data_IF_515361111074
#
_entry.id   IF_515361111074
#
_cell.length_a   1.000
_cell.length_b   1.000
_cell.length_c   1.000
_cell.angle_alpha   90.00
_cell.angle_beta   90.00
_cell.angle_gamma   90.00
#
_symmetry.space_group_name_H-M   'P 1'
#
loop_
_entity.id
_entity.type
_entity.pdbx_description
1 polymer ?
#
# COMPACT_ATOMS: atom_id res chain seq x y z
N UNK A 1 -4.80 0.75 -13.76
CA UNK A 1 -4.70 1.56 -12.82
C UNK A 1 -3.54 1.24 -11.73
N UNK A 2 -2.42 1.94 -11.80
CA UNK A 2 -1.34 1.49 -10.64
C UNK A 2 -2.26 1.62 -9.30
N UNK A 3 -2.14 1.19 -8.40
CA UNK A 3 -2.78 1.33 -6.89
C UNK A 3 -1.17 2.01 -6.08
N UNK A 4 -2.01 3.76 -6.16
CA UNK A 4 -1.21 4.44 -5.10
C UNK A 4 -1.27 4.56 -3.55
N UNK A 5 0.24 4.45 -3.67
CA UNK A 5 0.32 4.06 -1.57
C UNK A 5 -0.15 5.51 -1.43
N UNK A 6 -0.04 6.57 -1.61
CA UNK A 6 -0.51 7.30 -0.54
C UNK A 6 -2.31 7.22 -0.44
N UNK A 7 -2.62 7.04 -1.46
CA UNK A 7 -4.61 6.89 -1.32
C UNK A 7 -4.51 5.68 -0.90
N UNK A 8 -3.67 5.04 -0.59
CA UNK A 8 -4.02 3.52 0.47
C UNK A 8 -4.04 3.74 1.71
N UNK A 9 -2.59 4.96 1.98
CA UNK A 9 -2.79 5.32 3.29
C UNK A 9 -3.91 6.51 4.04
N UNK A 10 -3.89 6.97 2.62
CA UNK A 10 -6.14 8.14 3.13
C UNK A 10 -7.10 7.04 3.68
N UNK A 11 -7.31 6.11 2.84
CA UNK A 11 -8.32 5.31 3.16
C UNK A 11 -7.95 4.68 4.46
N UNK A 12 -6.53 4.12 4.98
CA UNK A 12 -6.20 3.47 6.43
C UNK A 12 -6.91 4.41 7.39
N UNK A 13 -5.95 5.81 7.49
CA UNK A 13 -6.45 6.83 8.12
C UNK A 13 -7.83 7.13 8.26
N UNK A 14 -8.94 7.52 7.48
CA UNK A 14 -10.60 7.41 7.25
C UNK A 14 -10.71 6.36 8.38
N UNK A 15 -10.29 5.26 7.93
CA UNK A 15 -10.74 3.64 8.47
C UNK A 15 -10.34 3.92 10.18
N UNK A 16 -9.42 4.18 10.75
CA UNK A 16 -9.22 4.96 12.08
C UNK A 16 -9.81 5.78 12.75
N UNK A 17 -9.98 7.02 11.94
CA UNK A 17 -10.97 7.84 12.18
C UNK A 17 -12.68 7.53 12.37
N UNK A 18 -12.99 6.20 11.49
CA UNK A 18 -14.24 5.71 11.79
C UNK A 18 -14.26 5.28 12.83
N UNK A 19 -12.90 4.38 13.31
CA UNK A 19 -13.45 3.00 14.45
C UNK A 19 -13.21 3.67 15.63
N UNK A 20 -12.70 5.32 15.58
CA UNK A 20 -12.57 6.17 17.13
C UNK A 20 -14.27 6.91 17.27
N UNK A 21 -14.83 7.18 16.30
CA UNK A 21 -16.20 7.96 15.89
C UNK A 21 -17.27 6.94 16.36
N UNK A 22 -16.99 5.60 15.75
CA UNK A 22 -18.11 4.16 16.85
C UNK A 22 -17.59 3.94 17.69
N UNK A 23 -16.28 3.93 18.32
CA UNK A 23 -15.54 3.88 19.64
C UNK A 23 -16.62 4.69 21.11
N UNK A 24 -16.62 5.87 20.53
CA UNK A 24 -16.99 7.18 20.96
C UNK A 24 -18.64 7.21 21.29
N UNK A 25 -19.39 6.57 20.31
CA UNK A 25 -20.33 6.52 20.25
C UNK A 25 -20.99 5.23 20.95
N UNK A 26 -20.52 4.74 20.82
CA UNK A 26 -20.71 3.12 22.15
C UNK A 26 -21.05 3.38 23.15
N UNK A 27 -19.65 4.74 23.82
CA UNK A 27 -19.34 4.53 24.56
C UNK A 27 -20.88 5.98 25.15
N UNK A 28 -20.91 7.30 24.91
CA UNK A 28 -21.75 7.72 24.62
C UNK A 28 -23.10 7.34 25.01
N UNK A 29 -23.38 5.81 23.76
CA UNK A 29 -24.71 5.43 24.10
C UNK A 29 -25.10 4.83 25.51
N UNK A 30 -23.72 4.29 26.29
CA UNK A 30 -23.95 3.81 27.58
C UNK A 30 -24.04 4.58 28.86
N UNK A 31 -23.23 5.92 28.64
CA UNK A 31 -23.12 6.76 29.09
C UNK A 31 -24.41 7.41 29.83
N UNK A 32 -25.01 7.72 28.11
CA UNK A 32 -26.44 8.15 28.33
C UNK A 32 -28.09 7.37 29.16
N UNK A 33 -27.19 6.23 28.94
CA UNK A 33 -28.37 5.07 29.49
C UNK A 33 -28.47 5.18 30.70
N UNK A 34 -26.80 4.51 30.96
CA UNK A 34 -26.69 4.97 32.75
C UNK A 34 -27.01 6.58 33.32
N UNK A 35 -26.75 7.38 32.51
CA UNK A 35 -27.41 8.53 33.40
C UNK A 35 -28.97 8.86 33.84
N UNK A 36 -29.34 7.93 32.74
CA UNK A 36 -30.75 8.02 32.96
C UNK A 36 -31.92 7.64 34.36
N UNK A 37 -30.90 6.90 34.91
CA UNK A 37 -31.27 6.66 35.85
C UNK A 37 -32.55 5.38 35.85
N UNK A 38 -32.99 4.97 35.13
CA UNK A 38 -33.95 3.57 34.86
C UNK A 38 -33.91 2.61 35.99
N UNK A 39 -34.96 2.81 36.75
CA UNK A 39 -35.02 1.46 37.54
C UNK A 39 -36.24 0.45 37.18
N UNK A 40 -35.29 -0.44 38.41
CA UNK A 40 -36.65 -1.92 37.88
C UNK A 40 -36.21 -2.68 36.74
N UNK A 41 -36.82 -4.04 36.90
CA UNK A 41 -36.53 -5.11 36.03
C UNK A 41 -36.58 -4.09 34.22
N UNK A 42 -37.16 -3.35 33.57
CA UNK A 42 -37.56 -2.84 32.07
C UNK A 42 -36.15 -1.80 32.03
N UNK A 43 -35.61 -1.15 33.24
CA UNK A 43 -34.62 -0.42 33.03
C UNK A 43 -32.98 -1.73 33.30
N UNK A 44 -33.29 -2.34 34.07
CA UNK A 44 -32.10 -3.39 34.16
C UNK A 44 -32.12 -4.02 32.35
N UNK A 45 -33.12 -4.24 31.92
CA UNK A 45 -33.29 -5.25 30.49
C UNK A 45 -32.75 -4.41 29.30
N UNK A 46 -33.05 -2.71 29.63
CA UNK A 46 -32.48 -1.92 28.25
C UNK A 46 -30.86 -1.91 28.80
N UNK A 47 -30.54 -1.64 29.87
CA UNK A 47 -29.28 -1.41 30.36
C UNK A 47 -28.42 -2.38 29.74
N UNK A 48 -29.10 -3.43 30.17
CA UNK A 48 -28.19 -4.85 29.53
C UNK A 48 -28.24 -4.82 27.74
N UNK A 49 -29.29 -4.51 26.85
CA UNK A 49 -29.99 -4.81 25.75
C UNK A 49 -28.51 -3.24 25.43
N UNK A 50 -28.49 -2.13 26.20
CA UNK A 50 -27.62 -0.95 25.69
C UNK A 50 -26.04 -1.29 25.64
N UNK A 51 -25.54 -1.95 26.67
CA UNK A 51 -24.33 -2.78 26.89
C UNK A 51 -24.19 -3.47 26.01
N UNK A 52 -24.26 -4.54 25.79
CA UNK A 52 -24.70 -5.67 24.46
C UNK A 52 -24.22 -4.73 23.10
N UNK A 53 -25.25 -4.01 22.29
CA UNK A 53 -25.45 -3.02 21.54
C UNK A 53 -23.70 -2.43 21.47
N UNK A 54 -23.11 -1.61 22.65
CA UNK A 54 -21.74 -1.05 22.51
C UNK A 54 -20.88 -2.05 22.39
N UNK A 55 -21.22 -3.51 22.81
CA UNK A 55 -19.84 -3.97 22.58
C UNK A 55 -19.66 -4.64 21.71
N UNK A 56 -21.03 -4.74 20.99
CA UNK A 56 -20.91 -4.73 19.02
C UNK A 56 -20.23 -3.84 18.46
N UNK A 57 -20.88 -2.52 19.30
CA UNK A 57 -19.86 -1.50 18.41
C UNK A 57 -18.14 -0.85 18.41
N UNK A 58 -18.13 -1.45 20.01
CA UNK A 58 -16.98 -1.70 19.61
C UNK A 58 -15.85 -2.87 18.70
N UNK A 59 -16.68 -3.96 18.46
CA UNK A 59 -15.85 -4.73 17.82
C UNK A 59 -16.15 -4.30 16.57
N UNK A 60 -16.99 -3.72 16.31
CA UNK A 60 -16.87 -3.15 14.70
C UNK A 60 -15.53 -2.29 14.24
N UNK A 61 -15.74 -1.28 15.44
CA UNK A 61 -14.31 -0.27 15.66
C UNK A 61 -13.10 -1.22 15.74
N UNK A 62 -12.71 -2.14 16.44
CA UNK A 62 -11.59 -2.91 15.76
C UNK A 62 -11.78 -3.44 14.75
N UNK A 63 -13.03 -3.95 13.55
CA UNK A 63 -12.44 -4.55 12.47
C UNK A 63 -12.31 -3.35 11.77
N UNK A 64 -12.52 -2.11 12.25
CA UNK A 64 -11.61 -1.00 11.59
C UNK A 64 -10.73 -0.50 11.47
N UNK A 65 -9.95 -0.81 12.46
CA UNK A 65 -8.04 -0.52 12.93
C UNK A 65 -8.03 -1.94 12.29
N UNK A 66 -8.04 -3.24 12.13
CA UNK A 66 -7.32 -4.16 11.42
C UNK A 66 -7.60 -4.30 9.97
N UNK A 67 -8.48 -3.19 9.59
CA UNK A 67 -8.75 -3.30 8.37
C UNK A 67 -7.06 -1.72 7.76
N UNK A 68 -7.67 -0.89 8.22
CA UNK A 68 -6.57 0.14 8.47
C UNK A 68 -5.79 -0.25 8.70
N UNK A 69 -4.84 -1.54 9.24
CA UNK A 69 -3.66 -1.84 9.59
C UNK A 69 -3.37 -2.72 8.39
N UNK A 70 -3.94 -3.56 7.85
CA UNK A 70 -3.86 -4.33 6.63
C UNK A 70 -3.99 -3.49 5.24
N UNK A 71 -4.41 -2.62 5.20
CA UNK A 71 -4.25 -1.21 4.02
C UNK A 71 -2.70 -0.73 4.61
N UNK A 72 -2.20 -0.14 5.35
CA UNK A 72 -1.08 0.27 5.95
C UNK A 72 0.49 -1.12 5.52
N UNK A 73 0.29 -2.36 5.88
CA UNK A 73 1.09 -2.96 5.47
C UNK A 73 1.24 -3.41 3.49
N UNK A 74 -0.81 -3.18 3.08
CA UNK A 74 -0.17 -3.13 1.81
C UNK A 74 0.52 -1.97 0.84
N UNK A 75 0.29 -0.92 1.44
CA UNK A 75 1.01 0.22 1.01
C UNK A 75 2.43 0.44 0.83
N UNK A 76 2.91 -0.22 2.29
CA UNK A 76 4.13 -0.97 2.88
C UNK A 76 4.45 -1.47 1.39
N UNK A 77 3.96 -2.57 1.05
CA UNK A 77 3.83 -3.77 0.17
C UNK A 77 4.23 -3.38 -1.50
N UNK A 78 3.55 -2.58 -1.30
CA UNK A 78 2.96 -1.84 -2.83
C UNK A 78 4.20 -0.64 -3.56
N UNK A 79 4.94 -0.03 -2.07
CA UNK A 79 6.26 0.98 -2.31
C UNK A 79 7.56 0.27 -2.54
N UNK A 80 7.79 -1.14 -1.79
CA UNK A 80 8.90 -1.83 -1.89
C UNK A 80 8.62 -2.56 -3.53
N UNK A 81 7.51 -3.09 -3.51
CA UNK A 81 7.42 -3.39 -5.32
C UNK A 81 7.40 -2.66 -6.35
N UNK A 82 7.17 -1.12 -6.09
CA UNK A 82 7.25 0.14 -7.04
C UNK A 82 8.65 0.67 -7.37
N UNK A 83 9.68 0.34 -5.52
CA UNK A 83 10.91 0.79 -5.78
C UNK A 83 11.60 -0.44 -6.92
N UNK A 84 11.06 -1.83 -6.55
CA UNK A 84 11.75 -2.59 -7.31
C UNK A 84 12.16 -2.45 -8.97
N UNK A 85 10.27 -2.32 -9.41
CA UNK A 85 10.09 -2.27 -10.46
C UNK A 85 11.00 -0.80 -10.88
N UNK A 86 11.35 0.34 -10.75
CA UNK A 86 12.24 1.02 -10.82
C UNK A 86 13.60 1.36 -10.92
N UNK A 87 14.05 0.36 -9.97
CA UNK A 87 15.23 -0.03 -9.98
C UNK A 87 15.90 -0.89 -11.32
N UNK A 88 14.84 -1.65 -11.25
CA UNK A 88 14.91 -2.73 -12.81
C UNK A 88 14.47 -1.96 -13.68
N UNK A 89 14.22 -0.87 -14.19
CA UNK A 89 13.95 -0.23 -15.07
C UNK A 89 15.03 0.64 -15.67
N UNK A 90 15.47 1.58 -14.55
CA UNK A 90 16.77 2.12 -14.73
C UNK A 90 17.85 1.33 -15.01
N UNK A 91 18.14 0.05 -14.78
CA UNK A 91 19.16 -1.00 -14.96
C UNK A 91 18.89 -1.30 -16.67
N UNK A 92 18.01 -1.21 -16.88
CA UNK A 92 17.39 -1.75 -18.27
C UNK A 92 18.01 -0.63 -18.96
N UNK A 93 17.43 0.79 -18.91
CA UNK A 93 17.66 2.11 -19.46
C UNK A 93 19.13 2.17 -19.46
N UNK A 94 20.05 1.83 -18.57
CA UNK A 94 21.80 1.75 -18.43
C UNK A 94 22.00 0.72 -19.69
N UNK A 95 21.76 -0.69 -19.49
CA UNK A 95 21.70 -1.47 -20.16
C UNK A 95 21.74 -1.44 -21.66
N UNK A 96 20.98 -0.17 -21.89
CA UNK A 96 20.00 0.02 -23.52
C UNK A 96 20.99 1.33 -23.97
N UNK A 97 21.17 2.07 -23.03
CA UNK A 97 22.65 3.24 -23.33
C UNK A 97 23.80 2.84 -22.95
N UNK A 98 24.43 1.99 -22.70
CA UNK A 98 25.67 0.99 -23.19
C UNK A 98 25.63 0.19 -24.14
N UNK A 99 24.68 -0.57 -24.88
CA UNK A 99 24.52 -1.03 -26.35
C UNK A 99 24.62 -0.12 -27.40
N UNK A 100 23.76 1.15 -27.07
CA UNK A 100 23.54 2.14 -28.02
C UNK A 100 25.17 3.00 -28.36
N UNK A 101 25.71 3.21 -27.19
CA UNK A 101 26.96 3.65 -27.35
C UNK A 101 28.47 2.66 -27.77
N UNK A 102 27.69 1.30 -28.04
CA UNK A 102 28.83 0.71 -28.23
C UNK A 102 29.81 0.81 -30.12
N UNK A 103 28.78 1.14 -30.70
CA UNK A 103 29.21 1.43 -32.32
C UNK A 103 29.96 2.80 -32.00
N UNK A 104 30.07 3.69 -31.45
CA UNK A 104 30.47 5.21 -31.37
C UNK A 104 31.85 4.57 -30.70
N UNK A 105 32.12 3.85 -29.72
CA UNK A 105 33.26 3.32 -29.43
C UNK A 105 34.29 2.39 -30.11
N UNK A 106 33.68 1.32 -31.00
CA UNK A 106 34.54 0.79 -31.90
C UNK A 106 35.82 1.85 -32.66
N UNK A 107 36.01 2.63 -32.61
CA UNK A 107 36.81 3.20 -33.73
C UNK A 107 37.76 3.20 -32.52
N UNK A 108 37.73 4.28 -31.22
CA UNK A 108 38.89 4.15 -30.62
C UNK A 108 39.17 2.67 -29.72
N UNK A 109 39.01 1.27 -30.13
CA UNK A 109 39.29 0.37 -29.57
C UNK A 109 39.69 -1.07 -30.44
N UNK A 110 39.58 -0.55 -31.89
CA UNK A 110 40.20 -1.08 -32.74
C UNK A 110 41.78 -1.39 -32.67
N UNK A 111 42.45 -2.19 -32.93
CA UNK A 111 43.26 -2.21 -34.36
C UNK A 111 43.30 -2.47 -35.30
N UNK A 112 43.76 -2.14 -36.52
CA UNK A 112 43.63 -2.54 -37.53
C UNK A 112 43.31 -3.26 -38.19
N UNK A 113 42.61 -4.54 -37.43
CA UNK A 113 42.14 -6.00 -38.30
C UNK A 113 41.46 -6.30 -37.93
N UNK A 114 40.16 -5.76 -37.28
CA UNK A 114 38.65 -6.43 -37.07
C UNK A 114 37.91 -6.82 -37.58
N UNK A 115 37.82 -6.94 -38.95
CA UNK A 115 36.98 -7.34 -40.00
C UNK A 115 36.32 -8.82 -39.98
N UNK A 116 37.39 -9.75 -39.25
CA UNK A 116 37.54 -11.37 -39.21
C UNK A 116 36.85 -11.89 -38.14
N UNK A 117 36.89 -10.81 -37.11
CA UNK A 117 36.59 -11.16 -35.62
C UNK A 117 35.18 -10.99 -35.06
N UNK A 118 33.89 -10.14 -35.60
CA UNK A 118 32.65 -9.88 -35.20
C UNK A 118 31.71 -11.15 -35.08
N UNK A 119 30.99 -11.30 -34.41
CA UNK A 119 30.03 -12.19 -34.18
C UNK A 119 29.05 -12.17 -35.51
N UNK A 120 28.41 -13.61 -35.89
CA UNK A 120 27.77 -12.94 -37.25
C UNK A 120 26.33 -12.21 -36.86
N UNK A 121 25.51 -12.22 -35.56
CA UNK A 121 25.09 -11.53 -34.70
C UNK A 121 24.96 -10.11 -35.06
N UNK A 122 26.14 -9.75 -35.39
CA UNK A 122 26.32 -8.15 -35.28
C UNK A 122 26.28 -7.92 -36.72
N UNK A 123 27.05 -8.66 -37.84
CA UNK A 123 27.66 -8.26 -38.81
C UNK A 123 25.81 -7.44 -39.60
N UNK A 124 24.81 -7.72 -39.57
CA UNK A 124 23.67 -7.04 -39.96
C UNK A 124 23.50 -5.67 -39.36
N UNK A 125 24.03 -5.32 -38.47
CA UNK A 125 24.13 -3.88 -37.83
C UNK A 125 24.43 -2.67 -38.33
N UNK A 126 25.76 -2.88 -39.11
CA UNK A 126 26.85 -1.71 -39.36
C UNK A 126 26.48 -1.93 -40.90
N UNK A 127 25.20 -2.83 -41.88
CA UNK A 127 25.58 -2.51 -43.16
C UNK A 127 24.00 -1.64 -43.87
#
# INVERSE_FOLDING_TARGET
MTADPAAIRSLARALHEQGDDVRAEADRLVALTEAAGWQGRAGEALLGRVREQGAALRRCAARHDDAAAALERHAEAVEERLALLLAAARRAEELLDDARALPDLLPEVLPDGLPDLLPDALRGVVA
#
